data_IF_007207737643
#
_entry.id   IF_007207737643
#
_cell.length_a   1.000
_cell.length_b   1.000
_cell.length_c   1.000
_cell.angle_alpha   90.00
_cell.angle_beta   90.00
_cell.angle_gamma   90.00
#
_symmetry.space_group_name_H-M   'P 1'
#
loop_
_entity.id
_entity.type
_entity.pdbx_description
1 polymer ?
#
# COMPACT_ATOMS: atom_id res chain seq x y z
N UNK A 1 2.41 -11.64 14.52
CA UNK A 1 1.94 -11.20 15.65
C UNK A 1 2.45 -10.20 15.75
N UNK A 2 3.90 -9.93 15.46
CA UNK A 2 4.73 -8.50 15.89
C UNK A 2 4.04 -7.12 14.47
N UNK A 3 3.79 -7.32 13.86
CA UNK A 3 3.24 -6.59 12.93
C UNK A 3 1.59 -5.42 13.87
N UNK A 4 1.41 -6.30 14.72
CA UNK A 4 0.02 -5.68 14.94
C UNK A 4 0.27 -4.72 16.83
N UNK A 5 1.66 -4.78 17.37
CA UNK A 5 1.83 -3.89 18.15
C UNK A 5 2.54 -2.71 18.16
N UNK A 6 3.44 -2.01 17.35
CA UNK A 6 3.76 -1.21 16.43
C UNK A 6 2.96 -0.51 15.50
N UNK A 7 2.45 0.79 15.97
CA UNK A 7 1.71 1.73 15.32
C UNK A 7 3.02 2.39 14.18
N UNK A 8 3.15 1.56 12.98
CA UNK A 8 3.86 2.41 12.02
C UNK A 8 3.12 3.46 11.79
N UNK A 9 4.51 4.17 11.07
CA UNK A 9 4.24 6.02 10.24
C UNK A 9 2.81 5.92 9.73
N UNK A 10 3.16 5.06 8.69
CA UNK A 10 2.22 4.82 7.94
C UNK A 10 0.03 4.30 8.38
N UNK A 11 -0.03 3.73 9.16
CA UNK A 11 -1.05 3.55 10.49
C UNK A 11 -1.58 5.09 10.87
N UNK A 12 -0.11 5.88 11.72
CA UNK A 12 -0.16 6.95 12.36
C UNK A 12 -0.82 8.06 11.81
N UNK A 13 0.08 8.25 10.21
CA UNK A 13 -0.46 9.73 9.78
C UNK A 13 -0.94 9.41 8.16
N UNK A 14 -1.53 8.03 7.82
CA UNK A 14 -1.71 7.91 6.24
C UNK A 14 -2.91 7.59 6.31
N UNK A 15 -2.95 6.25 6.65
CA UNK A 15 -4.15 5.00 6.79
C UNK A 15 -4.21 4.54 8.32
N UNK A 16 -4.96 5.33 9.31
CA UNK A 16 -5.19 4.55 10.23
C UNK A 16 -6.67 3.20 10.35
N UNK A 17 -6.02 2.91 10.84
CA UNK A 17 -6.41 1.03 11.23
C UNK A 17 -6.02 0.67 10.01
N UNK A 18 -5.66 0.77 9.05
CA UNK A 18 -4.83 -0.36 7.68
C UNK A 18 -3.67 -1.38 8.51
N UNK A 19 -4.70 -2.78 7.78
CA UNK A 19 -3.54 -3.94 8.20
C UNK A 19 -3.76 -4.62 6.58
N UNK A 20 -2.64 -4.70 6.26
CA UNK A 20 -2.55 -5.71 5.08
C UNK A 20 -2.77 -7.40 5.32
N UNK A 21 -3.16 -7.90 5.19
CA UNK A 21 -3.71 -9.61 5.36
C UNK A 21 -2.32 -10.16 4.62
N UNK A 22 -1.78 -10.76 5.17
CA UNK A 22 -1.02 -12.21 4.26
C UNK A 22 -1.85 -13.05 3.57
N UNK A 23 -1.37 -13.40 2.37
CA UNK A 23 -1.97 -14.15 1.60
C UNK A 23 -2.23 -16.20 2.07
N UNK A 24 -1.72 -16.29 2.94
CA UNK A 24 -2.02 -17.18 3.88
C UNK A 24 -3.14 -16.82 4.85
N UNK A 25 -3.33 -15.84 5.54
CA UNK A 25 -4.57 -15.64 5.78
C UNK A 25 -5.87 -15.42 5.36
N UNK A 26 -5.28 -14.81 3.81
CA UNK A 26 -6.38 -14.58 3.14
C UNK A 26 -7.04 -15.88 2.34
N UNK A 27 -6.54 -16.85 2.50
CA UNK A 27 -6.64 -18.56 2.04
C UNK A 27 -7.84 -19.07 3.10
N UNK A 28 -7.10 -18.88 4.15
CA UNK A 28 -8.22 -19.56 5.25
C UNK A 28 -9.43 -18.72 5.14
N UNK A 29 -9.63 -17.63 5.24
CA UNK A 29 -10.98 -16.94 5.45
C UNK A 29 -11.86 -17.60 4.10
N UNK A 30 -10.92 -17.25 2.63
CA UNK A 30 -11.94 -17.68 1.45
C UNK A 30 -12.06 -18.95 1.68
N UNK A 31 -11.39 -20.30 2.19
CA UNK A 31 -11.92 -21.15 2.44
C UNK A 31 -13.11 -21.55 3.54
N UNK A 32 -12.89 -20.68 4.34
CA UNK A 32 -13.85 -20.75 5.62
C UNK A 32 -15.41 -20.13 5.09
N UNK A 33 -15.36 -19.42 3.84
CA UNK A 33 -16.82 -18.65 3.36
C UNK A 33 -16.54 -20.38 2.22
N UNK A 34 -16.07 -21.31 1.63
CA UNK A 34 -16.23 -21.93 1.07
C UNK A 34 -15.95 -21.51 -0.38
N UNK A 35 -15.21 -20.95 -0.48
CA UNK A 35 -14.54 -20.54 -1.91
C UNK A 35 -13.12 -20.59 -2.16
N UNK A 36 -12.96 -21.49 -3.49
CA UNK A 36 -11.94 -21.66 -3.67
C UNK A 36 -11.08 -20.50 -5.08
N UNK A 37 -9.33 -21.00 -4.70
CA UNK A 37 -8.73 -20.12 -5.22
C UNK A 37 -8.39 -20.64 -7.05
N UNK A 38 -8.77 -20.02 -8.19
CA UNK A 38 -8.73 -20.55 -9.37
C UNK A 38 -7.18 -19.75 -9.70
N UNK A 39 -6.83 -18.28 -9.54
CA UNK A 39 -5.44 -17.87 -9.91
C UNK A 39 -4.73 -16.87 -9.03
N UNK A 40 -4.15 -16.55 -9.47
CA UNK A 40 -3.72 -15.15 -8.51
C UNK A 40 -2.77 -14.64 -9.32
N UNK A 41 -2.61 -13.30 -9.40
CA UNK A 41 -1.77 -12.44 -10.30
C UNK A 41 -1.14 -11.59 -9.18
N UNK A 42 0.34 -10.82 -9.51
CA UNK A 42 0.80 -10.23 -8.54
C UNK A 42 1.38 -9.01 -9.34
N UNK A 43 1.27 -7.94 -8.71
CA UNK A 43 1.65 -6.31 -9.29
C UNK A 43 2.88 -5.96 -8.83
N UNK A 44 3.50 -6.22 -7.60
CA UNK A 44 4.00 -5.90 -6.86
C UNK A 44 5.14 -4.36 -7.45
N UNK A 45 5.78 -4.97 -8.41
CA UNK A 45 6.74 -4.04 -8.81
C UNK A 45 5.70 -2.98 -9.88
N UNK A 46 4.79 -3.13 -9.91
CA UNK A 46 4.09 -2.30 -11.32
C UNK A 46 3.62 -0.95 -10.09
N UNK A 47 3.39 -1.76 -9.23
CA UNK A 47 2.83 -0.82 -7.64
C UNK A 47 4.36 -0.02 -7.22
N UNK A 48 5.27 -0.16 -7.07
CA UNK A 48 6.08 0.30 -7.01
C UNK A 48 6.58 1.93 -8.04
N UNK A 49 6.36 1.15 -9.66
CA UNK A 49 6.62 2.04 -10.76
C UNK A 49 5.57 3.32 -10.46
N UNK A 50 4.07 3.35 -10.08
CA UNK A 50 2.57 4.20 -9.48
C UNK A 50 3.38 4.77 -8.53
N UNK A 51 4.56 4.05 -7.62
CA UNK A 51 4.64 5.19 -6.77
C UNK A 51 5.60 6.31 -6.56
N UNK A 52 6.17 5.94 -7.91
CA UNK A 52 7.25 6.51 -8.17
C UNK A 52 6.92 7.76 -8.88
N UNK A 53 6.13 7.38 -10.06
CA UNK A 53 5.07 8.46 -11.03
C UNK A 53 4.64 8.89 -9.78
N UNK A 54 3.50 8.49 -8.77
CA UNK A 54 2.98 9.86 -8.14
C UNK A 54 3.83 10.83 -7.74
N UNK A 55 5.17 10.38 -7.11
CA UNK A 55 6.05 10.83 -5.85
C UNK A 55 6.42 12.11 -7.37
N UNK A 56 6.87 11.66 -8.64
CA UNK A 56 7.47 12.62 -9.61
C UNK A 56 6.36 13.99 -9.49
N UNK A 57 4.46 13.50 -9.80
CA UNK A 57 3.94 14.55 -10.18
C UNK A 57 3.43 15.12 -8.79
N UNK A 58 3.47 14.98 -7.61
CA UNK A 58 3.45 15.53 -6.36
C UNK A 58 4.34 16.41 -6.40
N UNK A 59 5.50 16.33 -6.64
CA UNK A 59 6.88 17.47 -6.47
C UNK A 59 6.75 17.77 -7.61
N UNK A 60 6.23 17.86 -8.85
CA UNK A 60 5.97 18.98 -9.49
C UNK A 60 5.03 19.52 -10.12
N UNK A 61 3.78 19.31 -8.82
CA UNK A 61 2.91 20.15 -8.47
C UNK A 61 3.03 20.86 -7.27
N UNK A 62 3.82 20.87 -6.55
CA UNK A 62 3.68 20.95 -5.25
C UNK A 62 3.34 22.97 -4.84
N UNK A 63 4.18 23.69 -5.86
CA UNK A 63 3.65 25.51 -5.38
C UNK A 63 1.92 25.41 -5.78
N UNK A 64 1.20 24.83 -6.94
CA UNK A 64 -0.07 24.77 -6.73
C UNK A 64 -0.70 23.72 -5.76
N UNK A 65 -0.38 22.84 -5.07
CA UNK A 65 -0.55 22.26 -3.42
C UNK A 65 -0.43 23.42 -2.33
N UNK A 66 0.72 23.65 -2.18
CA UNK A 66 1.25 24.53 -1.48
C UNK A 66 -0.10 25.63 -1.23
N UNK A 67 -0.66 26.23 -2.40
CA UNK A 67 -1.34 27.46 -2.77
C UNK A 67 -2.53 27.15 -2.08
N UNK A 68 -3.20 25.95 -1.59
CA UNK A 68 -4.48 25.31 -1.06
C UNK A 68 -3.88 25.07 0.31
N UNK A 69 -3.00 25.55 0.55
CA UNK A 69 -2.67 25.38 2.36
C UNK A 69 -2.14 24.69 2.60
N UNK A 70 -1.26 23.51 1.65
CA UNK A 70 -0.77 22.56 2.41
C UNK A 70 0.22 22.93 2.82
N UNK A 71 1.52 22.81 3.70
CA UNK A 71 2.60 23.27 4.52
C UNK A 71 3.63 22.01 4.25
N UNK A 72 5.00 22.57 4.33
CA UNK A 72 5.98 22.41 4.00
C UNK A 72 6.29 20.68 5.01
N UNK A 73 5.68 20.89 6.11
CA UNK A 73 5.36 19.51 7.28
C UNK A 73 4.87 18.36 6.24
N UNK A 74 3.70 19.03 5.73
CA UNK A 74 2.97 18.10 4.75
C UNK A 74 3.65 17.27 4.07
N UNK A 75 4.50 18.00 3.23
CA UNK A 75 5.30 18.20 1.63
C UNK A 75 6.04 16.84 2.24
N UNK A 76 7.06 16.93 3.01
CA UNK A 76 8.07 15.72 3.81
C UNK A 76 7.32 14.98 3.91
N UNK A 77 6.29 15.23 4.77
CA UNK A 77 5.46 13.73 5.40
C UNK A 77 4.73 13.13 4.04
N UNK A 78 4.26 13.29 3.05
CA UNK A 78 4.05 13.12 1.52
C UNK A 78 5.04 12.36 0.82
N UNK A 79 6.01 13.00 0.73
CA UNK A 79 7.17 12.15 0.10
C UNK A 79 7.58 10.92 0.77
N UNK A 80 8.00 11.15 2.40
CA UNK A 80 8.67 10.24 2.74
C UNK A 80 7.72 8.64 2.64
N UNK A 81 6.14 9.26 2.95
CA UNK A 81 5.24 8.44 2.79
C UNK A 81 5.62 7.16 1.06
N UNK A 82 5.75 8.05 -0.10
CA UNK A 82 5.48 8.08 -1.29
C UNK A 82 6.79 7.26 -1.73
N UNK A 83 7.74 7.48 -1.10
CA UNK A 83 8.91 6.55 -1.34
C UNK A 83 9.78 5.50 -0.66
N UNK A 84 8.90 5.17 0.60
CA UNK A 84 8.80 4.66 1.84
C UNK A 84 8.33 2.85 1.18
N UNK A 85 7.10 3.39 0.55
CA UNK A 85 6.05 2.19 0.25
C UNK A 85 6.47 1.69 -1.26
N UNK A 86 7.26 2.69 -2.01
CA UNK A 86 7.71 2.72 -3.54
C UNK A 86 8.58 1.72 -2.87
N UNK A 87 10.05 1.78 -1.96
CA UNK A 87 10.65 0.76 -1.41
C UNK A 87 10.38 -0.63 -0.63
N UNK A 88 9.16 -0.30 -0.23
CA UNK A 88 8.53 -1.69 0.18
C UNK A 88 8.04 -2.55 -0.66
N UNK A 89 7.47 -2.15 -1.81
CA UNK A 89 7.32 -2.77 -2.97
C UNK A 89 8.39 -3.24 -3.99
N UNK A 90 9.26 -2.72 -3.91
CA UNK A 90 10.13 -2.65 -4.68
C UNK A 90 11.18 -3.76 -4.44
N UNK A 91 11.20 -3.88 -2.97
CA UNK A 91 11.94 -4.80 -2.41
C UNK A 91 11.50 -5.80 -1.80
N UNK A 92 10.00 -6.24 -2.27
CA UNK A 92 9.12 -7.36 -2.22
C UNK A 92 8.60 -7.46 -0.91
N UNK A 93 8.88 -6.70 0.12
CA UNK A 93 8.27 -6.45 1.33
C UNK A 93 6.54 -6.56 1.30
N UNK A 94 6.12 -6.21 0.46
CA UNK A 94 4.53 -6.26 0.50
C UNK A 94 4.07 -6.13 -1.20
N UNK A 95 3.05 -6.44 -1.55
CA UNK A 95 2.62 -7.26 -2.56
C UNK A 95 1.31 -6.37 -3.09
N UNK A 96 0.80 -6.13 -4.17
CA UNK A 96 -0.94 -5.71 -4.79
C UNK A 96 -1.44 -7.19 -5.51
N UNK A 97 -2.00 -7.91 -4.89
CA UNK A 97 -2.53 -9.54 -5.74
C UNK A 97 -3.74 -9.08 -6.17
N UNK A 98 -4.17 -9.52 -7.30
CA UNK A 98 -5.55 -9.86 -7.72
C UNK A 98 -6.01 -11.56 -7.72
N UNK A 99 -7.37 -11.55 -6.94
CA UNK A 99 -7.16 -13.25 -6.80
C UNK A 99 -8.39 -13.36 -7.87
N UNK A 100 -8.55 -14.50 -8.12
CA UNK A 100 -9.20 -15.19 -9.12
C UNK A 100 -10.63 -16.32 -7.85
N UNK A 101 -11.50 -15.79 -7.66
CA UNK A 101 -12.12 -16.73 -6.39
C UNK A 101 -13.67 -17.46 -7.14
N UNK A 102 -13.96 -18.78 -7.28
CA UNK A 102 -14.80 -19.49 -7.44
C UNK A 102 -15.45 -20.41 -6.15
N UNK A 103 -16.87 -20.52 -6.37
CA UNK A 103 -17.59 -21.45 -5.28
C UNK A 103 -17.44 -22.84 -6.10
N UNK A 104 -17.51 -23.49 -4.91
CA UNK A 104 -17.36 -25.30 -5.29
C UNK A 104 -18.82 -26.07 -5.91
#
# INVERSE_FOLDING_TARGET
>A
DHYRVQTDFIQRYVFPGGMLPSEQRLQQETAAAGLIWTGIDRFGQNYADTLAEWGHRFEAAWDEIKGQGFDERFRRLWRFYLSYCEAGFRTERTNVIQLGLSRA
#
